data_IF_746374944967
#
_entry.id   IF_746374944967
#
_cell.length_a   1.000
_cell.length_b   1.000
_cell.length_c   1.000
_cell.angle_alpha   90.00
_cell.angle_beta   90.00
_cell.angle_gamma   90.00
#
_symmetry.space_group_name_H-M   'P 1'
#
loop_
_entity.id
_entity.type
_entity.pdbx_description
1 polymer ?
#
# COMPACT_ATOMS: atom_id res chain seq x y z
N UNK A 1 -6.93 -3.91 11.71
CA UNK A 1 -5.81 -3.79 11.81
C UNK A 1 -4.83 -5.67 11.29
N UNK A 2 -4.38 -5.58 10.18
CA UNK A 2 -4.44 -6.96 10.58
C UNK A 2 -3.01 -6.71 10.52
N UNK A 3 -1.84 -7.22 11.64
CA UNK A 3 -0.48 -7.52 11.42
C UNK A 3 -0.75 -8.56 11.13
N UNK A 4 0.11 -8.88 9.72
CA UNK A 4 0.83 -10.59 9.15
C UNK A 4 2.05 -10.42 10.11
N UNK A 5 2.05 -11.21 10.79
CA UNK A 5 3.60 -11.74 11.83
C UNK A 5 3.78 -12.08 10.66
N UNK A 6 5.05 -12.09 9.73
CA UNK A 6 5.88 -12.73 8.57
C UNK A 6 6.69 -13.66 9.69
N UNK A 7 6.80 -13.58 10.80
CA UNK A 7 8.14 -13.92 11.62
C UNK A 7 8.03 -15.56 11.61
N UNK A 8 6.71 -16.20 11.42
CA UNK A 8 6.45 -17.24 11.77
C UNK A 8 6.37 -18.77 10.68
N UNK A 9 6.57 -17.93 9.44
CA UNK A 9 6.64 -18.74 8.12
C UNK A 9 8.04 -19.08 7.83
N UNK A 10 9.06 -18.65 8.13
CA UNK A 10 10.42 -19.16 7.76
C UNK A 10 11.02 -20.07 8.64
N UNK A 11 10.51 -20.74 9.82
CA UNK A 11 11.14 -21.70 10.06
C UNK A 11 10.72 -23.67 9.66
N UNK A 12 9.63 -23.07 8.39
CA UNK A 12 9.30 -24.45 7.66
C UNK A 12 9.52 -24.57 6.46
N UNK A 13 10.65 -24.13 5.75
CA UNK A 13 11.63 -24.09 4.39
C UNK A 13 13.04 -24.70 5.10
N UNK A 14 13.05 -26.16 4.35
CA UNK A 14 13.97 -26.76 4.66
C UNK A 14 15.21 -26.36 3.96
N UNK A 15 16.69 -26.83 4.43
CA UNK A 15 17.86 -26.60 3.94
C UNK A 15 18.36 -26.87 2.66
N UNK A 16 17.85 -26.03 1.30
CA UNK A 16 19.04 -26.11 0.66
C UNK A 16 19.38 -24.63 0.15
N UNK A 17 20.76 -24.42 0.66
CA UNK A 17 21.12 -23.13 1.04
C UNK A 17 22.26 -22.79 -0.20
N UNK A 18 21.53 -22.36 -1.46
CA UNK A 18 21.99 -21.21 -1.77
C UNK A 18 21.27 -19.51 -1.27
N UNK A 19 22.68 -18.83 -0.76
CA UNK A 19 22.49 -17.72 0.16
C UNK A 19 21.56 -16.76 -0.99
N UNK A 20 20.20 -16.83 -1.28
CA UNK A 20 18.80 -16.42 -2.03
C UNK A 20 18.65 -15.00 -0.18
N UNK A 21 19.23 -13.89 -0.66
CA UNK A 21 19.21 -12.38 0.04
C UNK A 21 17.32 -12.10 -0.42
N UNK A 22 16.65 -12.35 0.04
CA UNK A 22 15.13 -11.79 0.15
C UNK A 22 15.26 -10.56 0.61
N UNK A 23 15.22 -9.47 -0.53
CA UNK A 23 14.76 -7.95 -0.32
C UNK A 23 13.32 -8.10 -0.10
N UNK A 24 12.51 -7.59 0.78
CA UNK A 24 11.22 -7.37 0.75
C UNK A 24 11.48 -5.86 1.11
N UNK A 25 9.83 -5.21 1.21
CA UNK A 25 9.28 -3.93 1.97
C UNK A 25 9.47 -3.49 3.47
N UNK A 26 10.01 -2.58 4.22
CA UNK A 26 10.06 -2.62 5.46
C UNK A 26 9.28 -1.26 5.62
N UNK A 27 8.22 -1.66 6.90
CA UNK A 27 7.61 -0.62 6.95
C UNK A 27 5.81 -1.77 7.26
N UNK A 28 4.72 -0.33 7.76
CA UNK A 28 3.54 -0.84 7.59
C UNK A 28 2.73 0.31 6.83
N UNK A 29 1.75 -0.92 6.13
CA UNK A 29 0.98 0.13 5.59
C UNK A 29 -0.53 -0.25 5.77
N UNK A 30 -1.40 0.72 4.75
CA UNK A 30 -3.16 0.54 4.66
C UNK A 30 -2.85 -0.47 3.60
N UNK A 31 -3.98 -1.46 3.77
CA UNK A 31 -3.98 -2.10 2.18
C UNK A 31 -5.49 -1.50 1.93
N UNK A 32 -5.45 -0.35 0.54
CA UNK A 32 -6.10 0.00 -0.50
C UNK A 32 -6.45 -0.90 -1.43
N UNK A 33 -7.81 -1.15 -1.75
CA UNK A 33 -8.46 -1.86 -2.93
C UNK A 33 -9.25 -1.68 -3.21
N UNK A 34 -10.10 -2.32 -4.51
CA UNK A 34 -11.42 -2.04 -5.05
C UNK A 34 -12.41 -1.69 -4.24
N UNK A 35 -13.60 -0.68 -4.49
CA UNK A 35 -14.32 -0.66 -3.11
C UNK A 35 -14.23 -0.21 -2.27
N UNK A 36 -12.92 0.14 -1.75
CA UNK A 36 -12.24 0.74 -0.96
C UNK A 36 -13.03 2.32 -0.75
N UNK A 37 -13.61 2.52 0.78
CA UNK A 37 -14.30 4.14 0.74
C UNK A 37 -15.74 4.08 -0.19
N UNK A 38 -16.23 2.84 -0.53
CA UNK A 38 -17.64 2.67 -1.46
C UNK A 38 -17.66 3.37 -2.53
N UNK A 39 -16.23 3.26 -3.08
CA UNK A 39 -16.08 3.65 -4.77
C UNK A 39 -15.99 2.10 -5.27
N UNK A 40 -17.09 2.21 -6.30
CA UNK A 40 -17.10 1.31 -7.34
C UNK A 40 -16.02 1.44 -8.17
N UNK A 41 -14.58 1.08 -8.36
CA UNK A 41 -13.33 1.39 -9.06
C UNK A 41 -12.97 0.27 -9.80
N UNK A 42 -13.71 -1.07 -9.96
CA UNK A 42 -13.44 -2.13 -10.80
C UNK A 42 -12.69 -1.93 -12.15
N UNK A 43 -11.49 -2.35 -12.57
CA UNK A 43 -11.41 -2.23 -13.92
C UNK A 43 -10.70 -0.62 -14.34
N UNK A 44 -10.97 0.30 -13.55
CA UNK A 44 -9.85 1.51 -13.47
C UNK A 44 -9.28 2.24 -12.10
N UNK A 45 -9.39 1.65 -11.11
CA UNK A 45 -9.41 1.86 -10.14
C UNK A 45 -7.50 1.63 -9.75
N UNK A 46 -6.77 0.97 -10.71
CA UNK A 46 -5.64 0.99 -10.26
C UNK A 46 -4.17 1.28 -9.76
N UNK A 47 -4.56 2.31 -10.13
CA UNK A 47 -3.56 3.18 -10.06
C UNK A 47 -3.52 4.36 -8.67
N UNK A 48 -4.67 4.39 -8.53
CA UNK A 48 -5.54 5.16 -7.48
C UNK A 48 -5.13 4.45 -5.89
N UNK A 49 -5.51 3.00 -5.98
CA UNK A 49 -5.29 1.59 -4.86
C UNK A 49 -4.09 1.59 -4.77
N UNK A 50 -3.08 1.46 -5.51
CA UNK A 50 -1.37 1.34 -5.54
C UNK A 50 -1.28 2.78 -4.49
N UNK A 51 -1.39 4.38 -5.02
CA UNK A 51 -0.87 5.31 -4.46
C UNK A 51 -1.59 5.25 -3.23
N UNK A 52 -2.84 5.35 -2.54
CA UNK A 52 -3.43 5.54 -1.75
C UNK A 52 -2.45 4.11 -0.72
N UNK A 53 -2.44 2.68 -0.91
CA UNK A 53 -1.27 2.32 -0.49
C UNK A 53 0.16 2.56 -0.02
N UNK A 54 0.80 3.42 -0.94
CA UNK A 54 1.99 4.15 -0.83
C UNK A 54 2.16 4.90 0.13
N UNK A 55 0.69 5.85 0.22
CA UNK A 55 0.76 7.17 1.03
C UNK A 55 0.50 6.72 2.86
N UNK A 56 -0.30 5.96 2.67
CA UNK A 56 -0.68 5.15 3.95
C UNK A 56 1.35 4.74 4.43
N UNK A 57 1.85 3.71 3.59
CA UNK A 57 3.21 3.73 4.39
C UNK A 57 3.88 4.99 4.56
N UNK A 58 3.75 6.22 4.00
CA UNK A 58 4.40 7.07 4.53
C UNK A 58 3.95 7.97 5.18
N UNK A 59 2.56 8.51 5.43
CA UNK A 59 1.84 8.57 6.33
C UNK A 59 2.49 7.97 8.49
N UNK A 60 2.41 6.99 8.11
CA UNK A 60 2.75 5.62 8.83
C UNK A 60 3.99 5.86 9.32
N UNK A 61 5.05 5.94 8.49
CA UNK A 61 6.65 5.87 9.01
C UNK A 61 6.91 7.17 9.10
N UNK A 62 6.34 8.07 8.63
CA UNK A 62 7.31 9.77 8.99
C UNK A 62 6.34 10.54 9.69
N UNK A 63 4.84 10.27 10.16
CA UNK A 63 4.25 10.59 11.04
C UNK A 63 3.47 11.62 10.65
N UNK A 64 3.42 12.29 9.54
CA UNK A 64 3.22 13.25 8.82
C UNK A 64 1.27 13.07 9.08
N UNK A 65 1.14 14.94 9.54
CA UNK A 65 -0.53 14.86 9.61
C UNK A 65 -1.56 15.32 8.16
N UNK A 66 -1.47 14.30 7.08
CA UNK A 66 -2.11 14.60 6.44
C UNK A 66 -3.21 13.16 6.10
N UNK A 67 -4.56 13.62 5.51
CA UNK A 67 -5.21 12.21 5.50
C UNK A 67 -5.28 11.61 4.16
N UNK A 68 -4.69 10.68 4.10
CA UNK A 68 -5.02 9.58 2.48
C UNK A 68 -5.95 10.35 1.46
N UNK A 69 -5.86 10.65 0.49
CA UNK A 69 -7.03 11.45 -0.41
C UNK A 69 -7.94 10.53 -0.73
N UNK A 70 -9.17 10.40 -1.06
CA UNK A 70 -9.97 9.67 -2.00
C UNK A 70 -9.82 9.75 -3.48
N UNK A 71 -10.19 9.20 -3.97
CA UNK A 71 -9.83 8.60 -5.54
C UNK A 71 -10.63 10.29 -6.23
N UNK A 72 -11.79 10.96 -5.30
CA UNK A 72 -12.19 11.81 -6.21
C UNK A 72 -11.49 13.24 -5.94
N UNK A 73 -10.47 13.61 -4.83
CA UNK A 73 -9.31 13.89 -4.73
C UNK A 73 -7.92 13.99 -5.51
N UNK A 74 -7.51 12.76 -5.50
CA UNK A 74 -6.54 12.39 -6.45
C UNK A 74 -7.11 13.27 -7.97
N UNK A 75 -8.05 12.72 -8.16
CA UNK A 75 -8.55 13.63 -9.35
C UNK A 75 -8.82 14.77 -9.77
N UNK A 76 -9.45 15.72 -8.74
CA UNK A 76 -8.80 16.71 -8.45
C UNK A 76 -7.72 17.74 -8.36
N UNK A 77 -6.91 17.29 -7.89
CA UNK A 77 -5.58 17.10 -7.88
C UNK A 77 -4.72 17.29 -9.14
N UNK A 78 -5.27 16.17 -9.94
CA UNK A 78 -4.74 15.67 -11.62
C UNK A 78 -4.75 17.40 -12.51
N UNK A 79 -6.24 17.61 -11.91
CA UNK A 79 -6.92 18.40 -12.90
C UNK A 79 -6.48 19.91 -12.27
N UNK A 80 -6.22 19.88 -11.13
CA UNK A 80 -5.96 21.13 -10.92
C UNK A 80 -4.62 21.48 -11.36
N UNK A 81 -3.16 20.62 -11.30
CA UNK A 81 -1.96 20.54 -11.52
C UNK A 81 -2.04 21.04 -13.38
N UNK A 82 -3.30 20.24 -14.18
CA UNK A 82 -3.17 20.41 -15.44
C UNK A 82 -2.32 19.33 -16.15
N UNK A 83 -2.73 18.19 -15.29
CA UNK A 83 -2.55 16.54 -15.79
C UNK A 83 -3.29 16.34 -16.55
#
# INVERSE_FOLDING_TARGET
MLTLCLGMCIEALGKDQEECSIVGFEGSCYYYHYGAQGVDDHGWGCGYRTLQTILSWYKLTKSYLFDIPTLFEVQNILYEIGD
#
